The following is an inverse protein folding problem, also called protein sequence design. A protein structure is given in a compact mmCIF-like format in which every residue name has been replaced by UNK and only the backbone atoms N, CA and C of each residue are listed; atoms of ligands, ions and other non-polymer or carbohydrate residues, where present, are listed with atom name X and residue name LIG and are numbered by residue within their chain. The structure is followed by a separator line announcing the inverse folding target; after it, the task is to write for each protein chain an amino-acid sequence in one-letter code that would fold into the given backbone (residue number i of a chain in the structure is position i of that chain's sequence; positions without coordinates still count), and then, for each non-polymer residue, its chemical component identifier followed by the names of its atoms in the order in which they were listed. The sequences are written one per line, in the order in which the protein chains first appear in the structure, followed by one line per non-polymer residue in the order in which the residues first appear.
data_IF_598698131978
#
_entry.id   IF_598698131978
#
_cell.length_a   1.000
_cell.length_b   1.000
_cell.length_c   1.000
_cell.angle_alpha   90.00
_cell.angle_beta   90.00
_cell.angle_gamma   90.00
#
_symmetry.space_group_name_H-M   'P 1'
#
loop_
_entity.id
_entity.type
_entity.pdbx_description
1 polymer ?
#
# COMPACT_ATOMS: atom_id res chain seq x y z
N UNK A 1 9.62 0.09 -16.33
CA UNK A 1 9.41 1.45 -16.23
C UNK A 1 9.74 2.44 -16.09
N UNK A 2 9.90 3.83 -16.72
CA UNK A 2 10.42 4.93 -16.09
C UNK A 2 9.57 6.14 -14.83
N UNK A 3 9.72 5.45 -13.69
CA UNK A 3 8.77 6.33 -12.85
C UNK A 3 8.97 7.75 -12.91
N UNK A 4 10.12 8.37 -13.25
CA UNK A 4 10.17 9.80 -13.35
C UNK A 4 9.48 11.13 -14.56
N UNK A 5 8.97 9.83 -15.23
CA UNK A 5 7.96 10.03 -16.92
C UNK A 5 6.49 9.28 -16.08
N UNK A 6 5.98 8.90 -15.09
CA UNK A 6 5.02 8.24 -14.86
C UNK A 6 3.33 9.18 -15.15
N UNK A 7 3.01 8.16 -15.84
CA UNK A 7 1.41 9.24 -16.33
C UNK A 7 0.40 7.94 -15.78
N UNK A 8 -0.44 9.01 -15.25
CA UNK A 8 -1.37 8.25 -14.60
C UNK A 8 -2.68 7.65 -16.23
N UNK A 9 -3.15 6.25 -15.77
CA UNK A 9 -3.73 5.34 -17.02
C UNK A 9 -5.20 6.05 -17.39
N UNK A 10 -5.26 7.45 -17.31
CA UNK A 10 -6.40 8.00 -17.86
C UNK A 10 -5.92 9.63 -17.97
N UNK A 11 -6.91 10.06 -18.09
CA UNK A 11 -7.19 11.61 -18.81
C UNK A 11 -7.76 12.27 -17.11
N UNK A 12 -7.06 13.44 -17.03
CA UNK A 12 -7.33 13.86 -15.45
C UNK A 12 -8.40 14.15 -15.56
N UNK A 13 -9.59 14.59 -14.87
CA UNK A 13 -10.63 15.14 -14.74
C UNK A 13 -10.24 17.05 -14.48
N UNK A 14 -11.03 17.44 -15.40
CA UNK A 14 -10.37 19.10 -15.16
C UNK A 14 -10.67 19.81 -13.72
N UNK A 15 -11.99 19.06 -13.16
CA UNK A 15 -12.26 19.50 -11.97
C UNK A 15 -11.70 19.27 -10.67
N UNK A 16 -10.69 17.57 -11.16
CA UNK A 16 -9.78 17.47 -9.75
C UNK A 16 -8.66 16.90 -10.34
N UNK A 17 -7.71 18.67 -10.79
CA UNK A 17 -6.45 18.52 -11.01
C UNK A 17 -5.35 18.95 -10.41
N UNK A 18 -5.78 18.72 -8.87
CA UNK A 18 -4.97 19.16 -7.67
C UNK A 18 -4.27 17.64 -7.60
N UNK A 19 -3.11 17.91 -7.66
CA UNK A 19 -2.09 16.60 -7.22
C UNK A 19 -2.52 16.37 -6.05
N UNK A 20 -2.94 15.28 -5.56
CA UNK A 20 -2.73 14.65 -3.83
C UNK A 20 -2.49 13.24 -3.50
N UNK A 21 -1.75 12.88 -2.67
CA UNK A 21 -0.74 12.04 -2.45
C UNK A 21 -1.39 11.64 -0.56
N UNK A 22 -2.55 10.36 -1.18
CA UNK A 22 -3.10 9.69 0.42
C UNK A 22 -2.34 8.84 1.17
N UNK A 23 -1.59 9.35 2.35
CA UNK A 23 -1.07 8.29 3.10
C UNK A 23 -1.53 7.15 4.31
N UNK A 24 -1.54 6.44 3.76
CA UNK A 24 -2.66 5.10 5.01
C UNK A 24 -1.51 3.63 4.85
N UNK A 25 -2.01 3.84 6.48
CA UNK A 25 -1.09 2.43 7.07
C UNK A 25 -1.99 1.02 6.31
N UNK A 26 -2.87 1.21 5.74
CA UNK A 26 -3.71 -0.16 5.46
C UNK A 26 -4.07 -0.01 3.91
N UNK A 27 -4.52 -0.26 2.98
CA UNK A 27 -4.91 -0.57 1.66
C UNK A 27 -5.56 -1.69 1.49
N UNK A 28 -7.13 -1.88 1.19
CA UNK A 28 -7.98 -2.95 0.74
C UNK A 28 -8.00 -2.56 -0.56
N UNK A 29 -7.47 -2.83 -1.66
CA UNK A 29 -7.06 -2.12 -2.92
C UNK A 29 -7.83 -3.78 -3.61
N UNK A 30 -6.76 -4.77 -3.18
CA UNK A 30 -6.92 -6.22 -3.91
C UNK A 30 -6.29 -7.16 -2.81
N UNK A 31 -7.26 -8.25 -3.28
CA UNK A 31 -6.85 -9.32 -2.16
C UNK A 31 -5.71 -10.29 -2.50
N UNK A 32 -5.14 -9.98 -3.68
CA UNK A 32 -3.10 -10.85 -3.46
C UNK A 32 -2.40 -9.46 -2.52
N UNK A 33 -2.41 -8.13 -2.63
CA UNK A 33 -1.99 -7.36 -1.84
C UNK A 33 -2.50 -7.18 -0.56
N UNK A 34 -1.78 -8.19 0.33
CA UNK A 34 -2.11 -8.30 1.65
C UNK A 34 -1.45 -7.19 2.70
N UNK A 35 -2.12 -5.61 2.53
CA UNK A 35 -1.67 -4.81 3.16
C UNK A 35 -2.67 -4.20 4.43
N UNK A 36 -3.36 -4.66 4.19
CA UNK A 36 -4.80 -4.43 5.32
C UNK A 36 -4.90 -5.69 5.81
N UNK A 37 -5.91 -5.48 7.38
CA UNK A 37 -6.75 -6.06 7.67
C UNK A 37 -8.16 -5.51 7.94
N UNK A 38 -8.82 -4.49 8.40
CA UNK A 38 -9.66 -3.98 9.18
C UNK A 38 -10.19 -2.86 8.09
N UNK A 39 -10.90 -2.03 9.36
CA UNK A 39 -11.87 -0.93 8.87
C UNK A 39 -10.89 -0.18 8.00
N UNK A 40 -10.10 0.36 8.67
CA UNK A 40 -9.60 1.51 7.92
C UNK A 40 -8.75 1.30 6.59
N UNK A 41 -8.43 -0.05 6.48
CA UNK A 41 -8.23 -0.55 4.99
C UNK A 41 -9.05 -0.53 4.00
N UNK A 42 -10.54 -0.82 4.23
CA UNK A 42 -11.58 -0.94 3.26
C UNK A 42 -11.77 0.60 3.46
N UNK A 43 -11.87 1.68 3.87
CA UNK A 43 -11.71 3.31 4.05
C UNK A 43 -11.03 3.64 2.98
N UNK A 44 -9.52 3.21 3.25
CA UNK A 44 -8.97 3.76 2.25
C UNK A 44 -8.66 3.35 1.14
N UNK A 45 -9.04 2.04 0.74
CA UNK A 45 -8.99 1.03 -0.59
C UNK A 45 -10.35 1.99 -1.47
N UNK A 46 -11.85 1.93 -0.39
CA UNK A 46 -12.91 2.26 -0.80
C UNK A 46 -12.58 3.63 -1.44
N UNK A 47 -11.99 4.77 -0.85
CA UNK A 47 -11.57 5.67 -1.08
C UNK A 47 -10.49 6.24 -2.52
N UNK A 48 -9.31 5.65 -2.52
CA UNK A 48 -8.72 5.10 -3.68
C UNK A 48 -9.72 4.77 -5.07
N UNK A 49 -10.53 3.92 -4.82
CA UNK A 49 -11.74 3.25 -6.38
C UNK A 49 -12.42 4.24 -6.33
N UNK A 50 -12.97 5.17 -5.28
CA UNK A 50 -13.63 6.48 -5.99
C UNK A 50 -12.83 7.45 -6.74
N UNK A 51 -11.68 8.06 -6.41
CA UNK A 51 -10.56 8.57 -6.73
C UNK A 51 -10.27 8.37 -8.02
N UNK A 52 -10.00 7.37 -8.24
CA UNK A 52 -9.99 6.57 -9.74
C UNK A 52 -11.24 6.69 -10.36
N UNK A 53 -12.45 6.15 -10.32
CA UNK A 53 -13.42 6.40 -10.83
C UNK A 53 -13.78 7.84 -11.25
N UNK A 54 -13.19 9.21 -10.60
CA UNK A 54 -13.99 10.63 -10.88
C UNK A 54 -12.26 11.01 -11.67
N UNK A 55 -11.42 10.34 -11.79
CA UNK A 55 -10.51 10.35 -12.76
C UNK A 55 -9.46 11.31 -12.23
N UNK A 56 -9.69 11.44 -10.64
CA UNK A 56 -8.59 12.43 -9.92
C UNK A 56 -7.28 12.18 -10.26
N UNK A 57 -5.79 13.31 -10.16
CA UNK A 57 -4.80 12.91 -10.22
C UNK A 57 -4.51 12.86 -8.56
N UNK A 58 -4.66 11.76 -8.32
CA UNK A 58 -4.27 11.00 -6.95
C UNK A 58 -3.55 9.88 -6.69
N UNK A 59 -2.76 9.83 -5.86
CA UNK A 59 -1.79 9.04 -5.80
C UNK A 59 -1.75 8.24 -4.18
N UNK A 60 -1.88 6.89 -3.64
CA UNK A 60 -2.03 6.01 -2.79
C UNK A 60 -0.42 6.34 -1.81
N UNK A 61 -0.01 6.46 -0.89
CA UNK A 61 1.05 6.02 -0.78
C UNK A 61 1.08 5.12 0.72
N UNK A 62 1.29 3.91 0.74
CA UNK A 62 1.26 2.83 1.93
C UNK A 62 2.41 2.07 2.50
N UNK A 63 2.42 1.17 3.41
CA UNK A 63 3.55 0.32 3.75
C UNK A 63 3.42 -0.86 3.34
N UNK A 64 4.63 -1.81 2.73
CA UNK A 64 4.89 -3.02 2.08
C UNK A 64 5.28 -3.79 3.23
N UNK A 65 4.56 -3.89 4.19
CA UNK A 65 4.86 -4.91 5.12
C UNK A 65 5.30 -6.42 4.61
N UNK A 66 6.45 -6.41 5.10
CA UNK A 66 7.37 -7.84 5.12
C UNK A 66 6.51 -8.74 5.44
N UNK A 67 5.82 -9.18 6.50
CA UNK A 67 5.03 -10.19 7.25
C UNK A 67 3.58 -9.80 6.66
N UNK A 68 3.44 -8.93 6.23
CA UNK A 68 1.54 -8.65 6.21
C UNK A 68 1.41 -8.65 7.49
N UNK A 69 0.21 -8.84 7.68
CA UNK A 69 -0.76 -9.35 8.65
C UNK A 69 -0.87 -10.76 8.52
N UNK A 70 -0.50 -11.36 9.95
CA UNK A 70 -0.47 -12.76 10.35
C UNK A 70 -1.47 -13.29 10.07
N UNK A 71 -1.55 -14.83 10.16
CA UNK A 71 -2.09 -15.68 9.42
C UNK A 71 -2.71 -16.19 10.80
N UNK A 72 -3.73 -17.01 11.02
CA UNK A 72 -4.26 -17.35 12.35
C UNK A 72 -4.87 -18.98 11.76
N UNK A 73 -3.97 -20.20 12.73
CA UNK A 73 -4.48 -21.10 13.06
C UNK A 73 -5.28 -21.58 13.95
N UNK A 74 -5.50 -22.42 14.48
CA UNK A 74 -6.13 -23.18 15.89
C UNK A 74 -5.14 -24.53 16.04
N UNK A 75 -4.70 -24.29 17.53
CA UNK A 75 -4.17 -25.71 18.07
C UNK A 75 -5.18 -26.87 18.07
N UNK A 76 -4.66 -27.95 18.94
CA UNK A 76 -5.61 -28.91 19.09
C UNK A 76 -6.71 -29.03 20.53
N UNK A 77 -6.30 -28.37 20.98
CA UNK A 77 -6.86 -27.50 22.68
C UNK A 77 -7.39 -26.13 22.15
N UNK A 78 -7.79 -25.62 20.79
CA UNK A 78 -8.49 -24.84 20.37
C UNK A 78 -7.75 -23.38 20.88
N UNK A 79 -6.62 -23.13 21.24
CA UNK A 79 -5.93 -22.04 21.34
C UNK A 79 -5.39 -21.69 19.91
N UNK A 80 -5.25 -20.09 20.15
CA UNK A 80 -4.76 -19.54 18.84
C UNK A 80 -3.26 -19.59 18.48
N UNK A 81 -2.83 -19.69 17.49
CA UNK A 81 -1.52 -19.95 17.13
C UNK A 81 -1.12 -19.05 15.81
N UNK A 82 -0.48 -17.74 16.10
CA UNK A 82 0.08 -16.50 15.16
C UNK A 82 0.63 -17.46 14.29
N UNK A 83 0.56 -17.23 12.78
CA UNK A 83 1.35 -17.82 11.60
C UNK A 83 2.02 -16.31 10.80
N UNK A 84 3.44 -16.38 11.09
CA UNK A 84 4.12 -15.20 10.72
C UNK A 84 4.86 -15.67 9.14
N UNK A 85 3.78 -15.56 7.71
CA UNK A 85 4.51 -15.74 6.63
C UNK A 85 5.41 -14.25 6.17
N UNK A 86 6.43 -14.79 5.35
CA UNK A 86 7.17 -13.46 4.76
C UNK A 86 6.31 -13.53 3.53
N UNK A 87 5.72 -12.31 2.90
CA UNK A 87 4.70 -11.81 1.82
C UNK A 87 5.23 -11.60 0.95
N UNK A 88 5.70 -11.95 -0.18
CA UNK A 88 6.48 -11.77 -1.63
C UNK A 88 5.30 -11.87 -2.34
N UNK A 89 5.35 -10.28 -3.17
CA UNK A 89 4.52 -9.54 -4.33
C UNK A 89 5.06 -10.02 -5.77
N UNK A 90 4.96 -10.48 -6.61
CA UNK A 90 6.07 -10.55 -7.70
C UNK A 90 5.15 -9.44 -9.22
N UNK A 91 4.27 -9.17 -8.47
CA UNK A 91 3.30 -8.54 -9.16
C UNK A 91 3.59 -6.94 -9.20
N UNK A 92 4.62 -6.52 -7.93
CA UNK A 92 5.15 -5.11 -7.43
C UNK A 92 6.72 -5.04 -8.58
N UNK A 93 6.93 -3.65 -8.94
CA UNK A 93 7.76 -3.55 -9.52
C UNK A 93 8.64 -2.47 -8.76
N UNK A 94 9.89 -2.71 -8.66
CA UNK A 94 11.45 -2.21 -7.76
C UNK A 94 11.27 -0.32 -8.82
N UNK A 95 10.92 0.38 -8.04
CA UNK A 95 11.29 1.62 -8.83
C UNK A 95 12.53 2.55 -9.20
N UNK A 96 13.57 1.35 -8.07
CA UNK A 96 15.15 1.97 -7.92
C UNK A 96 15.14 3.12 -6.82
N UNK A 97 13.68 4.09 -6.94
CA UNK A 97 13.94 5.01 -5.27
C UNK A 97 14.30 4.27 -4.09
N UNK A 98 15.17 5.09 -3.59
CA UNK A 98 15.66 5.13 -2.22
C UNK A 98 16.40 6.05 -1.62
N UNK A 99 15.65 6.56 -0.31
CA UNK A 99 15.92 7.29 0.66
C UNK A 99 15.79 7.28 1.91
N UNK A 100 16.63 8.22 2.69
CA UNK A 100 16.76 7.59 4.00
C UNK A 100 15.97 8.84 4.96
N UNK A 101 15.19 8.26 5.81
CA UNK A 101 14.94 8.98 6.87
C UNK A 101 15.33 8.92 8.56
N UNK A 102 15.16 9.56 9.48
CA UNK A 102 15.41 10.04 10.37
C UNK A 102 13.94 9.28 11.24
N UNK A 103 14.26 8.30 12.19
CA UNK A 103 13.28 7.89 13.04
C UNK A 103 13.76 7.50 14.74
N UNK A 104 13.50 8.37 15.30
CA UNK A 104 14.26 8.33 16.77
C UNK A 104 15.82 8.39 16.48
N UNK A 105 16.25 9.60 16.24
CA UNK A 105 17.80 9.66 15.76
C UNK A 105 18.35 8.74 15.24
N UNK A 106 17.92 7.56 14.45
CA UNK A 106 18.55 6.72 13.82
C UNK A 106 18.12 6.89 12.05
N UNK A 107 18.91 6.25 11.22
CA UNK A 107 18.78 6.53 10.14
C UNK A 107 18.20 5.14 9.40
N UNK A 108 16.95 5.10 8.70
CA UNK A 108 16.02 4.28 8.05
C UNK A 108 15.97 4.54 6.51
N UNK A 109 16.17 3.53 5.70
CA UNK A 109 15.99 3.36 4.48
C UNK A 109 14.95 2.69 4.43
N UNK A 110 14.89 4.03 3.38
CA UNK A 110 13.27 3.47 2.65
C UNK A 110 13.32 2.96 1.30
N UNK A 111 13.00 1.79 0.80
CA UNK A 111 12.38 1.84 -1.31
C UNK A 111 11.29 1.84 -1.32
N UNK A 112 10.86 2.14 -2.52
CA UNK A 112 9.50 2.16 -3.19
C UNK A 112 9.56 1.60 -3.95
N UNK A 113 8.54 0.61 -3.90
CA UNK A 113 7.94 -0.41 -4.91
C UNK A 113 7.08 0.16 -5.56
#
# INVERSE_FOLDING_TARGET
MDFKNFKMPYSINPDYTKKTAYFSMEFAIDQALKIYSGGLGFLAGSHMKSAYNLKQDFVGIGILWKYGYYDQSRNMDQTLNPIWTKKMYSFLEDTGIKFQIEIHNAPVWVKVW
#
